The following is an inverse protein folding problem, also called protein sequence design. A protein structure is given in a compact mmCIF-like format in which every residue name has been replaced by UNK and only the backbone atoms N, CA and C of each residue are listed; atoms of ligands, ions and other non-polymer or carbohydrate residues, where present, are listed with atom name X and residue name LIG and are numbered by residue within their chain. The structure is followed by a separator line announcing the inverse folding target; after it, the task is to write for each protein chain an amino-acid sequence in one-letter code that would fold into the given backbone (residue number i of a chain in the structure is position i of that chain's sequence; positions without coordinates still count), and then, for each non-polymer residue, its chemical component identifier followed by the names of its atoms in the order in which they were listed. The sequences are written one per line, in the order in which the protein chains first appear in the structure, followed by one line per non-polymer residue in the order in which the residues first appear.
data_IF_709860250688
#
_entry.id   IF_709860250688
#
_cell.length_a   1.000
_cell.length_b   1.000
_cell.length_c   1.000
_cell.angle_alpha   90.00
_cell.angle_beta   90.00
_cell.angle_gamma   90.00
#
_symmetry.space_group_name_H-M   'P 1'
#
loop_
_entity.id
_entity.type
_entity.pdbx_description
1 polymer ?
#
# COMPACT_ATOMS: atom_id res chain seq x y z
N UNK A 1 -8.94 -5.05 -16.77
CA UNK A 1 -8.89 -4.99 -15.27
C UNK A 1 -8.53 -6.99 -15.42
N UNK A 2 -7.47 -6.91 -14.54
CA UNK A 2 -7.58 -8.84 -14.08
C UNK A 2 -8.55 -9.63 -13.93
N UNK A 3 -9.08 -10.83 -14.88
CA UNK A 3 -10.04 -11.44 -14.53
C UNK A 3 -10.46 -12.32 -13.27
N UNK A 4 -10.71 -11.97 -12.71
CA UNK A 4 -11.72 -12.81 -11.90
C UNK A 4 -10.89 -11.88 -10.07
N UNK A 5 -10.13 -10.59 -10.39
CA UNK A 5 -10.01 -9.95 -9.88
C UNK A 5 -11.37 -10.03 -8.29
N UNK A 6 -11.34 -9.46 -7.29
CA UNK A 6 -11.66 -9.51 -6.77
C UNK A 6 -11.18 -9.04 -5.11
N UNK A 7 -11.15 -7.62 -4.50
CA UNK A 7 -10.77 -6.96 -3.59
C UNK A 7 -10.67 -7.84 -2.15
N UNK A 8 -9.73 -8.45 -1.55
CA UNK A 8 -9.72 -8.96 -0.60
C UNK A 8 -10.93 -9.02 0.60
N UNK A 9 -10.83 -7.92 1.13
CA UNK A 9 -11.65 -7.17 2.01
C UNK A 9 -13.06 -6.96 1.91
N UNK A 10 -14.14 -6.61 0.81
CA UNK A 10 -14.73 -6.25 0.19
C UNK A 10 -15.48 -6.96 -0.83
N UNK A 11 -15.06 -7.97 -1.63
CA UNK A 11 -15.29 -9.18 -2.52
C UNK A 11 -15.84 -8.25 -3.76
N UNK A 12 -15.18 -6.62 -3.78
CA UNK A 12 -15.81 -5.80 -5.29
C UNK A 12 -14.39 -5.95 -6.11
N UNK A 13 -14.82 -5.45 -7.71
CA UNK A 13 -14.16 -5.27 -8.24
C UNK A 13 -13.55 -4.03 -7.86
N UNK A 14 -12.53 -3.49 -8.79
CA UNK A 14 -12.00 -2.28 -8.56
C UNK A 14 -12.54 -0.71 -8.27
N UNK A 15 -12.69 0.08 -7.48
CA UNK A 15 -13.02 1.16 -8.07
C UNK A 15 -12.68 2.05 -8.91
N UNK A 16 -13.48 3.25 -9.22
CA UNK A 16 -12.52 4.57 -10.04
C UNK A 16 -11.77 4.94 -9.23
N UNK A 17 -11.52 5.15 -7.61
CA UNK A 17 -10.88 6.01 -6.98
C UNK A 17 -8.99 4.73 -6.94
N UNK A 18 -9.31 3.60 -6.66
CA UNK A 18 -8.03 2.64 -6.82
C UNK A 18 -7.26 2.85 -8.32
N UNK A 19 -8.50 2.95 -9.30
CA UNK A 19 -7.89 2.99 -10.98
C UNK A 19 -7.38 4.65 -11.05
N UNK A 20 -7.57 5.66 -10.46
CA UNK A 20 -7.10 7.20 -10.52
C UNK A 20 -5.63 6.87 -10.01
N UNK A 21 -5.63 6.17 -8.58
CA UNK A 21 -4.40 6.30 -7.90
C UNK A 21 -3.52 5.37 -8.46
N UNK A 22 -3.93 3.56 -9.68
CA UNK A 22 -2.76 3.04 -10.33
C UNK A 22 -2.78 3.78 -11.57
N UNK A 23 -3.29 4.83 -11.79
CA UNK A 23 -3.06 5.68 -13.31
C UNK A 23 -2.07 6.83 -12.97
N UNK A 24 -2.11 7.15 -11.66
CA UNK A 24 -1.23 8.18 -10.93
C UNK A 24 0.45 7.85 -11.26
N UNK A 25 0.87 6.59 -10.57
CA UNK A 25 1.57 5.87 -10.37
C UNK A 25 1.92 5.23 -11.65
N UNK A 26 1.27 5.00 -12.35
CA UNK A 26 1.64 4.39 -14.00
C UNK A 26 2.36 5.72 -14.32
N UNK A 27 1.89 6.65 -14.54
CA UNK A 27 1.79 8.13 -15.01
C UNK A 27 3.27 8.14 -14.77
N UNK A 28 3.99 8.21 -13.19
CA UNK A 28 4.70 8.60 -12.60
C UNK A 28 5.96 7.81 -13.31
N UNK A 29 6.10 6.20 -13.59
CA UNK A 29 6.44 5.22 -13.81
C UNK A 29 7.00 5.61 -15.42
N UNK A 30 6.13 6.19 -16.30
CA UNK A 30 6.57 6.07 -17.59
C UNK A 30 7.28 7.62 -17.17
N UNK A 31 7.29 8.63 -16.96
CA UNK A 31 7.98 9.84 -16.60
C UNK A 31 9.39 9.57 -16.49
N UNK A 32 9.64 8.69 -15.87
CA UNK A 32 11.10 8.26 -14.71
C UNK A 32 11.81 7.73 -15.84
N UNK A 33 11.24 7.02 -16.68
CA UNK A 33 11.84 6.02 -18.28
C UNK A 33 12.29 7.22 -18.77
N UNK A 34 10.78 8.24 -19.35
CA UNK A 34 10.97 9.00 -20.45
C UNK A 34 12.31 10.37 -20.47
N UNK A 35 12.39 10.32 -18.91
CA UNK A 35 13.32 11.57 -18.21
C UNK A 35 14.81 11.14 -18.14
N UNK A 36 14.66 9.65 -17.86
CA UNK A 36 15.67 8.65 -17.35
C UNK A 36 15.99 9.26 -15.91
N UNK A 37 15.20 9.45 -15.29
CA UNK A 37 15.63 9.94 -14.00
C UNK A 37 15.88 8.64 -13.03
N UNK A 38 17.44 8.49 -12.21
CA UNK A 38 18.03 7.43 -12.13
C UNK A 38 17.32 7.15 -10.82
N UNK A 39 16.69 7.76 -10.04
CA UNK A 39 15.86 7.53 -8.63
C UNK A 39 15.23 8.88 -8.46
N UNK A 40 13.75 8.73 -7.86
CA UNK A 40 12.76 9.24 -7.56
C UNK A 40 12.00 8.79 -6.36
N UNK A 41 11.72 9.76 -5.37
CA UNK A 41 10.99 9.60 -4.61
C UNK A 41 9.50 9.98 -4.50
N UNK A 42 8.40 9.05 -4.45
CA UNK A 42 7.31 9.07 -4.92
C UNK A 42 6.16 9.04 -3.50
N UNK A 43 5.28 9.93 -3.65
CA UNK A 43 4.49 9.76 -1.85
C UNK A 43 3.41 10.55 -2.83
N UNK A 44 2.11 9.62 -1.97
CA UNK A 44 1.07 10.22 -1.90
C UNK A 44 0.54 11.84 -0.79
N UNK A 45 -0.27 12.59 -1.38
CA UNK A 45 -0.85 13.71 -1.00
C UNK A 45 -0.93 13.63 0.67
N UNK A 46 -1.67 12.39 1.07
CA UNK A 46 -2.32 12.30 2.47
C UNK A 46 -1.04 11.61 3.72
N UNK A 47 -0.06 12.15 3.46
CA UNK A 47 1.30 11.60 4.44
C UNK A 47 1.84 12.55 5.15
N UNK A 48 1.89 11.70 6.68
CA UNK A 48 2.83 12.39 7.43
C UNK A 48 4.11 12.03 7.41
N UNK A 49 4.99 13.05 7.42
CA UNK A 49 6.86 12.63 7.72
C UNK A 49 7.16 12.36 9.40
N UNK A 50 8.08 11.58 9.58
CA UNK A 50 8.51 10.87 10.78
C UNK A 50 9.33 12.37 10.74
N UNK A 51 9.78 12.53 12.39
CA UNK A 51 11.16 13.96 12.14
C UNK A 51 11.99 13.48 11.81
N UNK A 52 13.08 14.33 11.23
CA UNK A 52 14.03 13.85 10.61
C UNK A 52 13.96 13.50 9.02
N UNK A 53 13.07 13.62 8.36
CA UNK A 53 12.52 12.28 7.62
C UNK A 53 13.49 12.58 6.43
N UNK A 54 14.24 13.70 5.91
CA UNK A 54 15.30 13.91 4.66
C UNK A 54 16.28 13.41 5.59
N UNK A 55 17.03 13.95 6.59
CA UNK A 55 18.28 13.61 7.07
C UNK A 55 18.48 11.72 7.57
N UNK A 56 17.17 10.98 7.92
CA UNK A 56 16.90 9.64 7.98
C UNK A 56 16.95 9.05 6.56
N UNK A 57 16.05 9.44 5.76
CA UNK A 57 15.81 9.11 4.43
C UNK A 57 17.37 9.21 3.49
N UNK A 58 17.96 10.17 3.78
CA UNK A 58 19.65 10.15 3.04
C UNK A 58 20.54 9.42 4.00
N UNK A 59 20.27 9.25 5.08
CA UNK A 59 21.09 7.91 6.17
C UNK A 59 20.68 6.66 4.97
N UNK A 60 19.55 6.33 4.87
CA UNK A 60 19.15 4.89 4.07
C UNK A 60 19.73 4.93 2.95
N UNK A 61 19.88 5.90 1.82
CA UNK A 61 20.45 5.82 0.72
C UNK A 61 22.21 6.03 0.61
N UNK A 62 22.42 6.51 1.91
CA UNK A 62 24.04 6.39 1.77
C UNK A 62 24.50 5.51 2.07
N UNK A 63 23.56 4.07 3.23
CA UNK A 63 23.78 2.99 3.48
C UNK A 63 23.47 1.64 2.50
N UNK A 64 22.62 1.68 1.20
CA UNK A 64 22.32 1.27 0.17
C UNK A 64 23.59 1.47 -0.99
N UNK A 65 23.88 3.00 -0.98
CA UNK A 65 24.92 2.94 -1.83
C UNK A 65 26.41 2.36 -1.63
N UNK A 66 26.90 2.76 0.02
CA UNK A 66 27.91 1.83 0.65
C UNK A 66 28.18 0.34 0.40
N UNK A 67 26.92 -0.28 0.49
CA UNK A 67 26.94 -1.70 0.35
C UNK A 67 27.00 -2.37 -0.99
N UNK A 68 26.60 -1.33 -2.18
CA UNK A 68 26.21 -1.84 -3.79
C UNK A 68 24.68 -2.30 -3.48
N UNK A 69 23.96 -1.96 -2.70
CA UNK A 69 22.79 -2.91 -2.68
C UNK A 69 21.93 -2.77 -4.24
N UNK A 70 21.97 -3.99 -4.82
CA UNK A 70 20.96 -3.61 -5.68
C UNK A 70 19.33 -3.76 -5.41
N UNK A 71 18.44 -2.75 -6.13
CA UNK A 71 17.01 -2.37 -5.73
C UNK A 71 16.34 -1.84 -6.86
N UNK A 72 15.18 -2.20 -6.75
CA UNK A 72 14.24 -1.38 -7.65
C UNK A 72 13.49 -0.48 -7.15
N UNK A 73 13.12 -1.31 -5.99
CA UNK A 73 12.02 -0.16 -4.86
C UNK A 73 12.02 -0.31 -3.77
N UNK A 74 12.18 0.97 -2.76
CA UNK A 74 12.75 1.03 -1.66
C UNK A 74 11.06 1.80 -0.99
N UNK A 75 9.92 0.63 0.18
CA UNK A 75 9.03 1.61 0.47
C UNK A 75 9.48 2.41 1.78
N UNK A 76 9.01 3.29 2.01
CA UNK A 76 9.28 4.66 2.80
C UNK A 76 8.17 4.80 3.87
N UNK A 77 6.88 4.60 3.11
CA UNK A 77 5.63 4.66 4.07
C UNK A 77 4.39 3.15 3.32
N UNK A 78 3.87 2.33 4.44
CA UNK A 78 3.57 1.19 4.16
C UNK A 78 2.73 0.73 5.17
N UNK A 79 1.51 -0.22 4.66
CA UNK A 79 1.09 -1.12 5.80
C UNK A 79 1.62 -2.57 5.46
N UNK A 80 2.03 -3.07 6.73
CA UNK A 80 2.09 -4.56 7.16
C UNK A 80 0.96 -5.10 6.76
N UNK A 81 0.52 -6.47 6.08
CA UNK A 81 -0.68 -7.24 5.95
C UNK A 81 -0.35 -8.32 7.23
N UNK A 82 1.05 -8.85 6.88
CA UNK A 82 1.21 -10.13 7.52
C UNK A 82 2.56 -9.69 8.49
N UNK A 83 1.67 -9.22 9.76
CA UNK A 83 2.21 -8.57 11.01
C UNK A 83 2.90 -9.84 12.10
N UNK A 84 2.19 -10.78 11.65
CA UNK A 84 2.69 -12.05 12.29
C UNK A 84 3.62 -12.79 11.65
N UNK A 85 4.12 -12.70 10.66
CA UNK A 85 5.40 -12.90 10.15
C UNK A 85 6.30 -12.08 10.32
N UNK A 86 7.56 -12.80 10.65
CA UNK A 86 8.76 -11.70 10.65
C UNK A 86 9.60 -11.03 9.34
N UNK A 87 9.97 -9.84 9.27
CA UNK A 87 10.20 -9.50 7.95
C UNK A 87 11.86 -9.34 8.47
N UNK A 88 12.87 -10.11 7.38
CA UNK A 88 14.33 -10.02 7.68
C UNK A 88 15.01 -8.89 7.53
N UNK A 89 16.23 -8.57 8.20
CA UNK A 89 17.02 -7.43 7.97
C UNK A 89 17.72 -7.72 6.36
N UNK A 90 18.16 -6.60 5.84
CA UNK A 90 18.70 -6.61 4.80
C UNK A 90 19.96 -6.75 5.12
N UNK A 91 21.26 -7.87 5.21
CA UNK A 91 22.70 -7.79 5.48
C UNK A 91 23.71 -6.58 5.07
N UNK A 92 24.02 -6.60 6.17
CA UNK A 92 24.10 -5.18 6.18
C UNK A 92 24.29 -3.48 6.01
N UNK A 93 22.81 -3.48 5.96
CA UNK A 93 21.98 -2.21 6.06
C UNK A 93 21.14 -2.45 7.35
N UNK A 94 21.39 -1.86 8.09
CA UNK A 94 20.65 -1.91 9.39
C UNK A 94 19.38 -0.89 9.30
N UNK A 95 18.67 -0.74 8.49
CA UNK A 95 17.57 0.46 8.46
C UNK A 95 16.85 -0.37 7.40
N UNK A 96 17.26 -1.20 6.30
CA UNK A 96 16.27 -1.89 5.53
C UNK A 96 15.98 -3.38 5.94
N UNK A 97 14.55 -3.82 5.48
CA UNK A 97 14.02 -5.19 5.69
C UNK A 97 13.83 -5.82 4.16
N UNK A 98 13.68 -7.28 4.17
CA UNK A 98 12.63 -7.48 2.74
C UNK A 98 11.27 -7.31 3.83
N UNK A 99 10.55 -6.75 2.50
CA UNK A 99 8.79 -6.63 3.02
C UNK A 99 8.01 -7.70 2.65
N UNK A 100 7.44 -7.95 3.32
CA UNK A 100 6.36 -8.84 3.15
C UNK A 100 5.20 -8.14 1.93
N UNK A 101 3.89 -8.97 2.29
CA UNK A 101 2.72 -8.45 1.62
C UNK A 101 2.13 -7.09 2.39
N UNK A 102 1.74 -6.05 1.11
CA UNK A 102 1.95 -4.73 2.14
C UNK A 102 0.90 -4.24 1.17
N UNK A 103 -0.22 -3.42 2.09
CA UNK A 103 -0.92 -2.06 1.29
C UNK A 103 -0.64 -0.96 1.33
N UNK A 104 -1.47 0.17 1.37
CA UNK A 104 -0.89 1.33 1.78
C UNK A 104 0.49 2.21 0.59
N UNK A 105 0.12 2.28 -0.29
CA UNK A 105 1.24 2.81 -1.44
C UNK A 105 2.12 4.13 -0.52
N UNK A 106 1.74 4.71 0.49
CA UNK A 106 2.24 6.17 1.08
C UNK A 106 3.23 6.89 0.40
N UNK A 107 4.22 5.71 0.40
CA UNK A 107 5.84 6.64 -0.65
C UNK A 107 6.51 5.03 -0.85
N UNK A 108 7.19 5.54 -1.85
CA UNK A 108 8.69 4.81 -2.05
C UNK A 108 9.55 5.09 -2.76
N UNK A 109 10.58 4.53 -2.59
CA UNK A 109 11.64 5.27 -3.44
C UNK A 109 11.76 4.26 -5.16
N UNK A 110 12.03 4.91 -6.37
CA UNK A 110 12.09 3.89 -7.24
C UNK A 110 13.08 4.45 -8.27
N UNK A 111 13.42 3.60 -8.40
CA UNK A 111 15.00 3.05 -9.97
C UNK A 111 14.64 3.22 -10.61
N UNK A 112 15.63 4.16 -11.88
CA UNK A 112 14.67 3.86 -13.08
C UNK A 112 14.56 2.56 -13.67
N UNK A 113 15.55 1.58 -13.22
CA UNK A 113 15.11 -0.06 -13.07
C UNK A 113 13.90 -0.76 -13.07
N UNK A 114 14.17 -0.38 -11.78
CA UNK A 114 12.49 -0.71 -10.83
C UNK A 114 11.10 -0.18 -11.96
N UNK A 115 10.96 1.08 -12.68
CA UNK A 115 10.22 1.59 -13.52
C UNK A 115 9.83 0.91 -14.59
N UNK A 116 11.17 0.49 -15.24
CA UNK A 116 11.29 -0.30 -16.59
C UNK A 116 10.22 -1.68 -16.52
N UNK A 117 11.08 -2.28 -15.24
CA UNK A 117 10.63 -3.67 -14.94
C UNK A 117 8.95 -3.04 -14.28
N UNK A 118 8.47 -2.97 -13.76
CA UNK A 118 6.86 -2.37 -13.54
C UNK A 118 6.31 -2.01 -14.56
N UNK A 119 6.62 -1.22 -15.75
CA UNK A 119 5.90 -0.75 -17.32
C UNK A 119 6.10 -2.34 -18.24
N UNK A 120 7.06 -2.89 -18.21
CA UNK A 120 7.66 -4.51 -18.65
C UNK A 120 6.52 -5.30 -18.88
N UNK A 121 5.92 -5.11 -17.56
CA UNK A 121 4.77 -6.50 -17.24
C UNK A 121 3.59 -5.99 -17.68
N UNK A 122 3.61 -4.75 -18.77
CA UNK A 122 1.98 -4.40 -19.22
C UNK A 122 1.03 -4.51 -18.03
N UNK A 123 0.88 -3.52 -17.02
CA UNK A 123 -0.21 -3.59 -15.91
C UNK A 123 -1.41 -3.12 -16.42
N UNK A 124 -1.53 -2.06 -17.53
CA UNK A 124 -2.85 -1.66 -17.87
C UNK A 124 -3.69 -2.45 -18.57
N UNK A 125 -3.44 -3.87 -19.23
CA UNK A 125 -4.18 -5.03 -20.34
C UNK A 125 -4.58 -6.20 -18.70
N UNK A 126 -4.27 -5.78 -17.55
CA UNK A 126 -4.44 -7.26 -16.15
C UNK A 126 -4.21 -6.09 -15.18
N UNK A 127 -4.89 -4.97 -15.07
CA UNK A 127 -5.00 -3.89 -14.02
C UNK A 127 -5.20 -4.52 -12.30
N UNK A 128 -4.34 -4.23 -11.45
CA UNK A 128 -4.85 -4.89 -10.02
C UNK A 128 -4.42 -3.60 -9.40
N UNK A 129 -5.22 -2.92 -8.42
CA UNK A 129 -4.92 -1.53 -7.38
C UNK A 129 -3.01 -1.78 -7.27
N UNK A 130 -2.79 -0.99 -7.15
CA UNK A 130 -0.91 -0.69 -7.14
C UNK A 130 -0.64 -1.59 -6.11
N UNK A 131 -1.46 -1.17 -4.93
CA UNK A 131 -1.20 -2.38 -3.30
C UNK A 131 -1.13 -3.67 -3.82
N UNK A 132 -1.68 -4.70 -4.87
CA UNK A 132 -1.84 -5.57 -5.11
C UNK A 132 -1.04 -5.81 -5.93
N UNK A 133 -0.63 -4.76 -6.82
CA UNK A 133 0.18 -5.42 -7.99
C UNK A 133 1.66 -5.23 -7.83
N UNK A 134 2.38 -4.11 -6.64
CA UNK A 134 3.31 -4.00 -6.19
C UNK A 134 3.79 -5.20 -5.47
N UNK A 135 3.33 -6.20 -4.46
CA UNK A 135 3.75 -7.10 -4.37
C UNK A 135 3.61 -8.40 -4.94
N UNK A 136 2.35 -8.80 -6.38
CA UNK A 136 2.85 -9.71 -7.05
C UNK A 136 4.17 -9.47 -7.67
N UNK A 137 4.56 -7.96 -8.29
CA UNK A 137 5.94 -7.73 -8.74
C UNK A 137 7.18 -8.33 -8.46
N UNK A 138 7.25 -8.73 -6.65
CA UNK A 138 8.07 -8.91 -5.89
C UNK A 138 8.05 -10.56 -5.02
N UNK A 139 7.29 -11.56 -5.60
CA UNK A 139 6.78 -12.51 -5.37
C UNK A 139 6.41 -12.50 -3.73
N UNK A 140 5.78 -11.51 -3.18
CA UNK A 140 5.15 -11.15 -2.01
C UNK A 140 3.44 -11.37 -1.84
N UNK A 141 2.68 -11.45 -3.01
CA UNK A 141 1.07 -11.30 -3.06
C UNK A 141 0.64 -12.97 -2.50
N UNK A 142 -0.05 -12.90 -1.36
CA UNK A 142 -0.34 -14.23 -1.18
C UNK A 142 -1.50 -14.97 -1.72
N UNK A 143 -2.34 -14.50 -3.44
CA UNK A 143 -2.70 -15.27 -4.20
C UNK A 143 -2.02 -15.73 -5.27
N UNK A 144 -1.71 -17.29 -5.48
CA UNK A 144 -1.08 -17.04 -6.67
C UNK A 144 -1.74 -17.35 -8.15
N UNK A 145 -2.98 -17.15 -7.99
CA UNK A 145 -4.16 -17.02 -8.91
C UNK A 145 -3.56 -15.71 -10.02
N UNK A 146 -3.17 -14.67 -8.71
CA UNK A 146 -3.04 -13.18 -9.47
C UNK A 146 -1.47 -13.02 -10.22
N UNK A 147 -0.97 -13.91 -9.39
CA UNK A 147 0.92 -14.22 -9.95
C UNK A 147 1.10 -14.43 -11.36
N UNK A 148 -0.16 -15.68 -11.54
CA UNK A 148 0.26 -16.28 -12.80
C UNK A 148 0.11 -15.64 -13.97
N UNK A 149 -0.59 -14.27 -13.56
CA UNK A 149 -0.67 -13.20 -15.38
C UNK A 149 0.37 -12.68 -15.04
N UNK A 150 1.63 -12.38 -14.31
CA UNK A 150 2.69 -11.83 -14.51
C UNK A 150 3.79 -12.83 -14.24
N UNK A 151 4.51 -13.02 -15.69
CA UNK A 151 5.40 -14.06 -15.90
C UNK A 151 6.97 -13.73 -15.36
N UNK A 152 7.23 -12.28 -15.68
CA UNK A 152 8.56 -11.91 -15.09
C UNK A 152 8.56 -10.73 -13.68
N UNK A 153 8.41 -11.25 -12.59
CA UNK A 153 8.14 -10.60 -10.97
C UNK A 153 9.55 -10.43 -10.37
N UNK A 154 10.54 -9.79 -11.20
CA UNK A 154 11.77 -10.06 -10.75
C UNK A 154 11.80 -8.62 -9.69
N UNK A 155 11.42 -8.36 -9.68
CA UNK A 155 11.08 -6.46 -8.60
C UNK A 155 11.93 -6.84 -7.07
N UNK A 156 13.16 -6.23 -6.87
CA UNK A 156 13.97 -6.04 -6.06
C UNK A 156 13.38 -5.18 -5.37
N UNK A 157 12.60 -5.23 -4.61
CA UNK A 157 11.99 -4.52 -3.49
C UNK A 157 12.13 -4.82 -2.01
N UNK A 158 12.34 -3.46 -0.86
CA UNK A 158 13.10 -3.41 0.73
C UNK A 158 12.01 -1.92 0.81
N UNK A 159 12.25 -2.34 2.51
CA UNK A 159 11.30 -1.26 3.06
C UNK A 159 12.58 -1.01 3.68
N UNK A 160 12.24 0.39 4.58
CA UNK A 160 12.69 1.28 5.51
C UNK A 160 12.36 0.68 6.80
N UNK A 161 13.15 0.33 7.85
CA UNK A 161 12.60 0.12 9.27
C UNK A 161 13.79 0.67 9.97
N UNK A 162 12.97 1.53 11.22
CA UNK A 162 11.73 1.70 11.04
C UNK A 162 10.97 3.12 9.67
N UNK A 163 9.62 3.10 9.27
CA UNK A 163 8.80 3.58 8.79
C UNK A 163 9.11 4.90 9.16
N UNK A 164 9.24 5.90 7.67
CA UNK A 164 9.47 7.29 7.62
C UNK A 164 8.15 8.41 7.44
N UNK A 165 7.05 7.31 6.90
CA UNK A 165 6.05 8.20 6.27
C UNK A 165 4.25 7.18 6.88
N UNK A 166 3.83 8.58 7.04
CA UNK A 166 2.27 7.55 7.99
C UNK A 166 1.33 8.30 7.35
N UNK A 167 -0.16 7.92 7.27
CA UNK A 167 -0.80 8.48 6.75
C UNK A 167 -1.55 9.12 7.70
N UNK A 168 -1.79 10.84 7.09
CA UNK A 168 -2.39 11.74 8.46
C UNK A 168 -3.73 11.35 8.97
N UNK A 169 -4.77 10.29 8.26
CA UNK A 169 -5.82 9.68 8.55
C UNK A 169 -5.83 8.51 8.63
N UNK A 170 -6.45 7.60 9.32
CA UNK A 170 -6.27 6.17 9.00
C UNK A 170 -7.71 5.75 8.28
N UNK A 171 -7.94 4.63 7.49
CA UNK A 171 -9.11 4.00 6.83
C UNK A 171 -10.01 3.75 8.42
N UNK A 172 -11.29 4.07 8.32
CA UNK A 172 -12.22 4.10 9.96
C UNK A 172 -12.08 5.06 10.17
N UNK A 173 -11.69 6.05 10.58
CA UNK A 173 -11.38 7.28 11.58
C UNK A 173 -12.56 8.47 11.21
N UNK A 174 -13.24 8.51 12.36
CA UNK A 174 -14.60 9.26 11.98
C UNK A 174 -14.64 10.60 11.39
N UNK A 175 -15.21 10.87 10.12
CA UNK A 175 -15.42 11.99 9.59
C UNK A 175 -13.71 11.75 8.65
N UNK A 176 -13.17 11.08 8.17
CA UNK A 176 -12.60 10.72 6.78
C UNK A 176 -13.67 9.64 5.95
N UNK A 177 -12.61 10.29 4.83
CA UNK A 177 -13.64 10.02 3.80
C UNK A 177 -12.27 9.43 2.56
N UNK A 178 -11.78 8.30 2.02
CA UNK A 178 -11.01 7.63 1.45
C UNK A 178 -11.37 7.99 -0.11
N UNK A 179 -10.62 8.72 -0.57
CA UNK A 179 -10.67 8.64 -2.32
C UNK A 179 -10.63 7.67 -3.09
N UNK A 180 -9.93 6.26 -2.59
CA UNK A 180 -10.06 4.96 -3.71
C UNK A 180 -10.84 4.22 -2.68
N UNK A 181 -11.10 4.07 -1.77
CA UNK A 181 -12.32 3.11 -0.87
C UNK A 181 -13.81 3.56 -0.97
N UNK A 182 -14.00 5.00 -1.35
CA UNK A 182 -15.23 5.23 -1.12
C UNK A 182 -15.88 5.93 -2.33
N UNK A 183 -15.33 5.92 -3.59
CA UNK A 183 -15.92 6.07 -5.16
C UNK A 183 -16.48 5.00 -5.74
N UNK A 184 -17.33 5.07 -6.64
CA UNK A 184 -18.34 3.97 -7.96
C UNK A 184 -17.19 3.04 -8.01
N UNK A 185 -17.98 1.70 -7.88
CA UNK A 185 -16.94 0.54 -8.83
C UNK A 185 -17.23 0.75 -10.44
N UNK A 186 -15.83 0.37 -10.92
CA UNK A 186 -15.58 0.56 -12.45
C UNK A 186 -16.97 0.21 -13.48
N UNK A 187 -17.35 -0.41 -13.44
CA UNK A 187 -18.16 -0.63 -14.17
C UNK A 187 -20.09 -0.57 -13.45
N UNK A 188 -20.01 -0.22 -12.77
CA UNK A 188 -21.43 0.40 -12.28
C UNK A 188 -21.33 1.99 -11.60
N UNK A 189 -21.73 2.90 -12.13
CA UNK A 189 -21.37 3.96 -11.37
C UNK A 189 -22.89 4.51 -10.57
N UNK A 190 -23.76 3.86 -10.43
CA UNK A 190 -25.00 3.09 -9.60
C UNK A 190 -24.65 2.80 -7.91
N UNK A 191 -23.53 2.16 -8.11
CA UNK A 191 -22.85 1.23 -6.94
C UNK A 191 -21.97 2.31 -6.29
N UNK A 192 -22.60 2.64 -5.25
CA UNK A 192 -21.57 3.45 -4.24
C UNK A 192 -20.88 2.22 -3.45
N UNK A 193 -19.79 2.64 -2.91
CA UNK A 193 -18.72 2.48 -2.14
C UNK A 193 -18.68 3.48 -0.78
N UNK A 194 -19.36 3.08 0.41
CA UNK A 194 -18.75 3.61 1.49
C UNK A 194 -18.87 2.49 2.82
N UNK A 195 -18.28 1.66 2.73
CA UNK A 195 -17.58 0.20 3.50
C UNK A 195 -16.94 1.34 4.40
N UNK A 196 -16.57 2.13 5.05
CA UNK A 196 -15.73 2.50 6.19
C UNK A 196 -16.84 2.86 7.53
N UNK A 197 -17.67 2.75 7.01
CA UNK A 197 -19.22 2.58 7.86
C UNK A 197 -19.96 1.17 8.51
N UNK A 198 -19.82 0.55 7.51
CA UNK A 198 -19.93 -0.76 7.93
C UNK A 198 -19.11 -1.93 8.17
N UNK A 199 -18.27 -1.68 8.75
CA UNK A 199 -16.76 -2.59 8.62
C UNK A 199 -16.72 -1.82 9.93
N UNK A 200 -17.14 -0.73 10.44
CA UNK A 200 -17.20 -0.77 11.81
C UNK A 200 -17.93 -1.86 12.56
N UNK A 201 -19.06 -1.90 11.65
CA UNK A 201 -19.96 -3.21 12.82
C UNK A 201 -19.79 -4.44 12.83
N UNK A 202 -18.84 -4.82 11.51
CA UNK A 202 -18.49 -6.38 11.42
C UNK A 202 -17.21 -6.10 12.19
N UNK A 203 -16.10 -5.51 12.31
CA UNK A 203 -15.29 -5.24 13.07
C UNK A 203 -15.04 -5.79 14.79
N UNK A 204 -16.00 -4.99 14.92
CA UNK A 204 -16.89 -4.93 16.66
C UNK A 204 -17.09 -6.16 17.06
N UNK A 205 -18.12 -6.57 15.78
CA UNK A 205 -18.70 -8.14 16.57
C UNK A 205 -17.68 -9.32 16.39
N UNK A 206 -16.41 -9.33 15.58
CA UNK A 206 -15.31 -10.22 15.73
C UNK A 206 -14.51 -9.51 16.74
N UNK A 207 -14.29 -8.65 17.12
CA UNK A 207 -13.84 -8.44 18.45
C UNK A 207 -14.31 -8.68 19.88
N UNK A 208 -15.30 -9.18 19.29
CA UNK A 208 -16.09 -8.98 20.78
C UNK A 208 -16.54 -10.62 20.88
N UNK A 209 -16.48 -11.39 19.67
CA UNK A 209 -16.06 -12.69 19.25
C UNK A 209 -14.71 -13.57 20.12
N UNK A 210 -13.84 -12.55 19.66
CA UNK A 210 -12.27 -13.00 20.02
C UNK A 210 -11.70 -12.90 21.36
N UNK A 211 -12.76 -11.67 22.06
CA UNK A 211 -12.25 -10.83 22.93
C UNK A 211 -13.12 -11.31 24.55
N UNK A 212 -14.00 -12.25 24.09
CA UNK A 212 -14.75 -12.24 25.47
C UNK A 212 -15.88 -11.44 26.12
N UNK A 213 -15.56 -9.79 25.54
CA UNK A 213 -16.01 -8.51 26.35
C UNK A 213 -17.02 -8.12 25.39
N UNK A 214 -17.93 -8.22 25.96
CA UNK A 214 -19.55 -7.49 25.80
C UNK A 214 -19.00 -5.94 26.03
N UNK A 215 -19.50 -4.94 25.08
CA UNK A 215 -18.96 -3.45 25.35
C UNK A 215 -20.32 -2.87 26.56
N UNK A 216 -19.99 -2.66 27.50
CA UNK A 216 -21.20 -1.63 28.36
C UNK A 216 -21.36 -0.70 27.59
N UNK A 217 -23.08 -0.39 27.39
CA UNK A 217 -24.17 0.77 27.39
C UNK A 217 -23.37 1.94 27.93
N UNK A 218 -23.08 2.81 27.15
CA UNK A 218 -22.75 4.51 27.74
C UNK A 218 -23.42 4.75 28.75
N UNK A 219 -23.72 4.80 29.86
CA UNK A 219 -24.61 5.70 30.60
C UNK A 219 -24.78 7.06 30.29
N UNK A 220 -25.94 7.30 30.33
CA UNK A 220 -26.84 8.55 29.87
C UNK A 220 -26.53 9.43 31.43
N UNK A 221 -25.76 10.32 30.95
CA UNK A 221 -25.74 11.51 32.67
C UNK A 221 -27.61 12.18 32.33
N UNK A 222 -28.15 12.04 33.30
CA UNK A 222 -28.85 12.43 33.40
C UNK A 222 -28.76 14.38 33.66
N UNK A 223 -29.42 15.19 33.26
CA UNK A 223 -29.31 16.68 33.26
C UNK A 223 -29.97 17.25 34.80
N UNK A 224 -28.93 17.70 35.15
CA UNK A 224 -29.98 17.80 36.87
C UNK A 224 -31.06 19.54 35.88
N UNK A 225 -31.50 19.46 37.07
CA UNK A 225 -33.31 20.12 37.05
C UNK A 225 -33.19 21.92 37.01
#
# INVERSE_FOLDING_TARGET
MLPGYKDPYSDRVLTRGEIGCFLSHYSIWNQVVQQELQQVLVLEDDVRFEPRFCSRLVAVMDNVQRVKLDWDLIYVGRKRLQVKEPEYWVKGVSNLVHPGYSYWTLGYILSLQGAKKLLQAKPLNKMLPVDEFLPVMFNKHPKDEYMQYFEERDLKAFSVEPLLLFPIHYTGEPGYVSDTETSTIWDDEAVETDWDRDGVKHRREQEAEETGFRPVPPIMSAAPQ
#
